data_IF_822028534219
#
_entry.id   IF_822028534219
#
_cell.length_a   1.000
_cell.length_b   1.000
_cell.length_c   1.000
_cell.angle_alpha   90.00
_cell.angle_beta   90.00
_cell.angle_gamma   90.00
#
_symmetry.space_group_name_H-M   'P 1'
#
loop_
_entity.id
_entity.type
_entity.pdbx_description
1 polymer ?
#
# COMPACT_ATOMS: atom_id res chain seq x y z
N UNK A 1 -74.67 -9.41 1.52
CA UNK A 1 -73.77 -9.67 0.58
C UNK A 1 -72.54 -8.34 0.91
N UNK A 2 -71.11 -9.02 1.26
CA UNK A 2 -70.47 -8.07 1.88
C UNK A 2 -69.11 -8.63 0.88
N UNK A 3 -68.71 -7.37 0.40
CA UNK A 3 -67.57 -7.80 -0.61
C UNK A 3 -66.23 -7.73 0.08
N UNK A 4 -65.41 -8.97 0.36
CA UNK A 4 -63.78 -8.47 0.88
C UNK A 4 -63.01 -8.05 -0.38
N UNK A 5 -61.82 -7.02 -0.09
CA UNK A 5 -61.17 -7.00 -1.62
C UNK A 5 -60.01 -7.72 -1.32
N UNK A 6 -59.10 -8.62 -1.97
CA UNK A 6 -58.06 -9.79 -1.88
C UNK A 6 -57.02 -8.24 -1.84
N UNK A 7 -56.25 -8.50 -1.01
CA UNK A 7 -54.88 -7.78 -0.90
C UNK A 7 -54.07 -8.88 -1.77
N UNK A 8 -53.46 -8.58 -2.55
CA UNK A 8 -52.62 -8.78 -3.63
C UNK A 8 -51.36 -8.91 -3.21
N UNK A 9 -50.84 -9.53 -3.01
CA UNK A 9 -49.38 -9.76 -1.62
C UNK A 9 -48.24 -9.32 -3.16
N UNK A 10 -47.82 -8.16 -3.14
CA UNK A 10 -46.33 -7.47 -4.18
C UNK A 10 -45.39 -8.68 -3.41
N UNK A 11 -44.63 -9.86 -4.54
CA UNK A 11 -43.53 -10.14 -4.09
C UNK A 11 -42.34 -9.44 -3.58
N UNK A 12 -42.20 -8.04 -4.17
CA UNK A 12 -41.01 -7.55 -4.37
C UNK A 12 -40.66 -6.70 -2.52
N UNK A 13 -41.39 -7.47 -1.69
CA UNK A 13 -40.65 -7.11 -0.39
C UNK A 13 -39.82 -8.24 -0.17
N UNK A 14 -39.81 -9.28 0.12
CA UNK A 14 -39.02 -10.22 0.21
C UNK A 14 -37.57 -9.99 -0.20
N UNK A 15 -37.71 -9.38 -1.91
CA UNK A 15 -36.53 -8.82 -2.77
C UNK A 15 -35.80 -7.95 -2.00
N UNK A 16 -36.26 -6.78 -1.27
CA UNK A 16 -35.63 -5.28 -0.84
C UNK A 16 -34.80 -6.21 0.51
N UNK A 17 -35.61 -6.74 1.13
CA UNK A 17 -35.04 -7.43 2.66
C UNK A 17 -34.10 -8.41 2.16
N UNK A 18 -33.76 -8.94 1.14
CA UNK A 18 -32.62 -9.48 0.55
C UNK A 18 -31.56 -8.80 0.35
N UNK A 19 -31.64 -8.06 -0.26
CA UNK A 19 -30.79 -6.87 -0.85
C UNK A 19 -29.95 -5.93 0.05
N UNK A 20 -30.71 -5.63 1.66
CA UNK A 20 -30.44 -5.14 2.50
C UNK A 20 -29.82 -6.26 3.52
N UNK A 21 -29.76 -7.82 3.21
CA UNK A 21 -28.87 -8.20 3.91
C UNK A 21 -27.91 -8.81 3.30
N UNK A 22 -27.15 -8.15 2.08
CA UNK A 22 -26.03 -8.09 1.40
C UNK A 22 -24.94 -7.15 1.73
N UNK A 23 -25.52 -5.85 2.33
CA UNK A 23 -24.33 -4.92 3.02
C UNK A 23 -23.52 -5.79 3.93
N UNK A 24 -22.73 -6.63 3.94
CA UNK A 24 -21.44 -6.96 4.82
C UNK A 24 -20.74 -5.79 4.19
N UNK A 25 -20.76 -5.18 5.56
CA UNK A 25 -19.23 -4.35 5.84
C UNK A 25 -18.38 -4.92 4.67
N UNK A 26 -17.91 -4.63 3.60
CA UNK A 26 -16.83 -4.71 2.87
C UNK A 26 -15.34 -4.26 3.76
N UNK A 27 -15.18 -5.27 4.97
CA UNK A 27 -13.73 -5.15 5.79
C UNK A 27 -13.02 -4.53 4.17
N UNK A 28 -12.03 -3.47 4.66
CA UNK A 28 -11.13 -3.11 3.96
C UNK A 28 -9.85 -4.14 4.20
N UNK A 29 -10.35 -4.65 2.63
CA UNK A 29 -9.69 -6.45 2.64
C UNK A 29 -8.13 -5.83 1.33
N UNK A 30 -6.61 -6.42 1.84
CA UNK A 30 -5.91 -6.56 0.82
C UNK A 30 -5.56 -8.06 0.45
N UNK A 31 -5.84 -8.09 -0.63
CA UNK A 31 -5.85 -9.77 -1.24
C UNK A 31 -4.54 -10.16 -1.58
N UNK A 32 -2.93 -9.64 -1.07
CA UNK A 32 -1.95 -10.13 -1.37
C UNK A 32 -2.02 -10.15 0.48
N UNK A 33 -1.97 -9.51 1.13
CA UNK A 33 -1.87 -9.70 2.52
C UNK A 33 -3.27 -9.64 3.36
N UNK A 34 -4.01 -10.65 3.36
CA UNK A 34 -5.27 -10.44 4.39
C UNK A 34 -5.29 -10.51 5.33
N UNK A 35 -3.84 -10.78 6.21
CA UNK A 35 -3.81 -10.95 7.65
C UNK A 35 -3.41 -9.39 7.79
N UNK A 36 -2.73 -8.74 7.16
CA UNK A 36 -1.78 -7.25 7.53
C UNK A 36 -2.89 -6.74 7.60
N UNK A 37 -2.20 -5.74 8.97
CA UNK A 37 -2.74 -4.98 9.77
C UNK A 37 -2.01 -4.23 10.48
N UNK A 38 -2.19 -3.12 11.48
CA UNK A 38 -1.82 -2.14 12.18
C UNK A 38 -2.64 -2.47 13.06
N UNK A 39 -1.56 -2.90 14.55
CA UNK A 39 -2.98 -2.92 15.64
C UNK A 39 -1.99 -2.24 16.81
N UNK A 40 -2.77 -1.39 17.06
CA UNK A 40 -2.26 -0.14 18.59
C UNK A 40 -2.71 -1.04 19.55
N UNK A 41 -1.79 -1.49 20.57
CA UNK A 41 -2.25 -1.68 21.94
C UNK A 41 -2.22 -0.72 23.03
N UNK A 42 -2.92 -0.80 24.16
CA UNK A 42 -2.94 0.75 24.86
C UNK A 42 -2.98 0.12 26.31
N UNK A 43 -1.45 -0.55 26.95
CA UNK A 43 -1.20 -0.67 28.18
C UNK A 43 -1.27 0.23 29.31
N UNK A 44 -2.26 -0.22 30.08
CA UNK A 44 -2.08 0.97 31.48
C UNK A 44 -1.23 0.47 32.72
N UNK A 45 -0.27 0.80 32.78
CA UNK A 45 0.72 0.55 33.63
C UNK A 45 0.37 1.00 35.13
N UNK A 46 0.08 2.39 35.33
CA UNK A 46 -0.42 2.39 36.69
C UNK A 46 -1.38 3.77 36.55
N UNK A 47 -2.62 3.37 37.80
CA UNK A 47 -3.49 4.41 38.11
C UNK A 47 -3.14 5.92 38.55
N UNK A 48 -3.43 7.04 38.53
CA UNK A 48 -3.00 8.01 38.71
C UNK A 48 -4.28 8.70 39.88
N UNK A 49 -4.33 9.91 41.00
CA UNK A 49 -5.61 10.35 41.19
C UNK A 49 -6.14 10.79 40.71
N UNK A 50 -6.21 11.45 39.45
CA UNK A 50 -7.67 11.56 38.22
C UNK A 50 -7.45 10.59 37.42
N UNK A 51 -6.49 10.05 36.81
CA UNK A 51 -6.50 9.19 35.79
C UNK A 51 -5.61 7.86 36.02
N UNK A 52 -4.65 7.86 34.46
CA UNK A 52 -3.61 6.44 34.90
C UNK A 52 -2.48 7.41 33.63
N UNK A 53 -1.50 6.24 33.71
CA UNK A 53 -0.57 6.21 32.70
C UNK A 53 -0.54 4.86 31.69
N UNK A 54 -0.08 5.06 30.53
CA UNK A 54 -0.33 4.04 29.47
C UNK A 54 0.52 4.06 28.68
N UNK A 55 0.78 2.89 28.39
CA UNK A 55 1.80 2.73 26.77
C UNK A 55 1.13 2.21 25.86
N UNK A 56 1.41 3.33 24.66
CA UNK A 56 0.67 2.69 23.38
C UNK A 56 1.73 2.14 22.33
N UNK A 57 1.44 1.28 22.18
CA UNK A 57 2.32 0.45 21.04
C UNK A 57 1.62 0.30 20.04
N UNK A 58 2.31 0.59 18.76
CA UNK A 58 1.87 0.48 17.38
C UNK A 58 2.50 -0.79 16.79
N UNK A 59 2.54 -1.78 16.19
CA UNK A 59 2.46 -2.81 15.57
C UNK A 59 2.50 -2.87 14.36
N UNK A 60 3.20 -2.89 13.02
CA UNK A 60 2.78 -3.01 11.67
C UNK A 60 3.13 -4.08 11.58
N UNK A 61 2.24 -5.16 11.40
CA UNK A 61 1.36 -6.44 11.10
C UNK A 61 1.43 -6.96 9.34
N UNK A 62 1.87 -5.75 9.08
CA UNK A 62 1.34 -6.02 7.12
C UNK A 62 3.09 -6.23 6.95
N UNK A 63 2.80 -7.55 5.54
CA UNK A 63 4.27 -8.22 5.03
C UNK A 63 4.92 -7.31 4.53
N UNK A 64 4.39 -6.32 3.29
CA UNK A 64 4.88 -5.52 2.66
C UNK A 64 4.83 -4.39 2.49
N UNK A 65 3.44 -3.40 3.46
CA UNK A 65 3.51 -2.52 3.34
C UNK A 65 4.48 -1.69 3.96
N UNK A 66 5.14 -0.62 4.19
CA UNK A 66 5.53 0.81 5.36
C UNK A 66 4.67 1.57 5.48
N UNK A 67 4.89 2.32 6.41
CA UNK A 67 4.33 3.76 6.80
C UNK A 67 5.55 4.08 6.37
N UNK A 68 6.02 5.10 5.25
CA UNK A 68 6.96 6.05 4.74
C UNK A 68 6.87 7.82 5.67
N UNK A 69 7.76 8.36 5.40
CA UNK A 69 7.91 9.73 5.95
C UNK A 69 6.54 10.17 4.97
N UNK A 70 5.99 11.10 5.64
CA UNK A 70 6.24 11.84 7.02
C UNK A 70 5.59 11.25 8.26
N UNK A 71 5.42 10.31 8.10
CA UNK A 71 4.72 9.19 9.24
C UNK A 71 3.72 9.02 9.30
N UNK A 72 2.90 8.23 10.27
CA UNK A 72 1.77 8.04 11.23
C UNK A 72 1.30 9.44 11.76
N UNK A 73 0.22 9.47 11.62
CA UNK A 73 -0.63 9.87 12.62
C UNK A 73 -1.80 9.52 13.10
N UNK A 74 -2.16 9.45 14.60
CA UNK A 74 -2.93 8.36 15.26
C UNK A 74 -3.91 9.13 15.77
N UNK A 75 -5.27 8.90 15.25
CA UNK A 75 -6.47 10.01 16.33
C UNK A 75 -7.10 9.00 16.90
N UNK A 76 -7.96 9.90 18.04
CA UNK A 76 -9.21 8.99 18.66
C UNK A 76 -9.99 10.08 19.52
N UNK A 77 -11.50 9.76 19.88
CA UNK A 77 -12.18 10.32 20.06
C UNK A 77 -12.41 10.15 21.69
N UNK A 78 -11.88 10.84 22.91
CA UNK A 78 -12.35 10.62 24.01
C UNK A 78 -13.61 10.25 24.62
N UNK A 79 -14.08 9.40 25.43
CA UNK A 79 -15.53 9.19 25.75
C UNK A 79 -16.05 9.94 26.51
N UNK A 80 -14.70 10.70 27.42
CA UNK A 80 -15.70 12.05 28.32
C UNK A 80 -14.75 13.40 28.05
N UNK A 81 -14.67 13.95 29.18
CA UNK A 81 -13.65 15.19 29.22
C UNK A 81 -12.41 15.04 29.52
N UNK A 82 -11.43 13.54 29.33
CA UNK A 82 -10.11 13.11 29.38
C UNK A 82 -9.49 14.23 28.70
N UNK A 83 -8.24 14.54 29.42
CA UNK A 83 -6.96 14.95 29.03
C UNK A 83 -5.40 14.52 28.70
N UNK A 84 -5.13 15.05 28.55
CA UNK A 84 -3.52 14.49 28.09
C UNK A 84 -2.60 15.65 28.95
N UNK A 85 -2.36 15.19 30.33
CA UNK A 85 -1.39 15.71 31.53
C UNK A 85 0.05 15.63 30.53
N UNK A 86 0.73 14.57 30.24
CA UNK A 86 2.12 14.26 29.94
C UNK A 86 2.33 13.79 28.83
N UNK A 87 2.96 13.55 27.95
CA UNK A 87 3.35 12.84 26.67
C UNK A 87 5.26 12.26 26.29
N UNK A 88 5.55 11.16 26.51
CA UNK A 88 7.03 10.71 26.54
C UNK A 88 6.65 9.96 24.54
N UNK A 89 8.00 10.38 23.96
CA UNK A 89 7.78 9.57 22.79
C UNK A 89 7.13 9.49 21.39
N UNK A 90 6.14 11.17 21.66
CA UNK A 90 5.23 11.62 21.06
C UNK A 90 4.72 12.80 21.11
N UNK A 91 4.22 13.10 20.78
CA UNK A 91 3.04 14.91 20.78
C UNK A 91 1.87 15.03 20.04
N UNK A 92 1.11 15.76 20.44
CA UNK A 92 0.01 16.22 20.15
C UNK A 92 0.28 17.23 18.91
N UNK A 93 -0.85 17.15 17.87
CA UNK A 93 -0.14 18.49 16.10
C UNK A 93 -1.36 19.71 17.05
N UNK A 94 -1.95 19.37 18.29
CA UNK A 94 -3.06 20.86 18.68
C UNK A 94 -2.85 20.45 20.44
N UNK A 95 -3.13 21.54 21.05
CA UNK A 95 -2.95 21.65 22.56
C UNK A 95 -4.81 21.76 22.88
N UNK A 96 -5.42 22.38 21.93
CA UNK A 96 -6.58 22.89 21.96
C UNK A 96 -7.05 23.74 22.96
N UNK A 97 -8.13 23.92 23.80
CA UNK A 97 -8.37 24.78 24.62
C UNK A 97 -8.13 24.44 26.19
N UNK A 98 -7.23 24.84 26.41
CA UNK A 98 -6.97 24.34 28.19
C UNK A 98 -6.77 25.48 29.04
N UNK A 99 -7.72 26.72 28.82
CA UNK A 99 -8.00 28.32 29.39
C UNK A 99 -8.56 27.23 30.65
N UNK A 100 -9.22 26.64 31.05
CA UNK A 100 -10.20 26.11 32.35
C UNK A 100 -8.99 25.44 33.30
N UNK A 101 -7.72 25.36 33.17
CA UNK A 101 -6.24 24.84 33.63
C UNK A 101 -5.23 25.73 34.56
N UNK A 102 -5.75 27.08 35.41
CA UNK A 102 -4.97 27.42 35.92
C UNK A 102 -3.54 27.45 36.53
N UNK A 103 -3.27 26.52 37.38
CA UNK A 103 -2.30 25.91 37.75
C UNK A 103 -1.28 24.94 36.71
N UNK A 104 -1.69 23.88 36.06
CA UNK A 104 -1.20 23.17 35.44
C UNK A 104 -1.96 23.33 34.23
N UNK A 105 -1.06 23.08 33.40
CA UNK A 105 -1.77 23.20 32.23
C UNK A 105 -1.57 22.19 31.52
N UNK A 106 -2.27 21.18 31.17
CA UNK A 106 -2.21 20.04 29.99
C UNK A 106 -1.54 20.01 28.61
N UNK A 107 -0.56 19.15 28.86
CA UNK A 107 -0.16 19.10 27.15
C UNK A 107 -1.15 18.86 26.37
N UNK A 108 -2.50 18.36 26.57
CA UNK A 108 -3.39 18.61 25.56
C UNK A 108 -4.58 18.79 26.19
N UNK A 109 -5.52 19.31 25.39
CA UNK A 109 -6.97 19.66 25.98
C UNK A 109 -8.15 19.10 24.70
N UNK A 110 -7.85 18.81 23.84
CA UNK A 110 -8.77 18.30 22.69
C UNK A 110 -9.27 17.54 22.88
N UNK A 111 -10.87 17.12 22.60
CA UNK A 111 -11.53 16.13 22.58
C UNK A 111 -11.49 14.65 21.76
N UNK A 112 -10.88 15.34 20.63
CA UNK A 112 -10.34 14.70 19.33
C UNK A 112 -8.90 14.40 18.99
N UNK A 113 -7.84 14.29 20.32
CA UNK A 113 -6.47 14.69 20.12
C UNK A 113 -5.80 13.87 18.57
N UNK A 114 -4.52 14.41 17.95
CA UNK A 114 -3.84 13.54 17.14
C UNK A 114 -2.69 14.09 17.67
N UNK A 115 -2.01 12.46 17.38
CA UNK A 115 -0.52 11.90 18.28
C UNK A 115 0.45 11.88 17.05
N UNK A 116 1.52 12.36 17.02
CA UNK A 116 2.75 11.78 16.24
C UNK A 116 3.74 11.66 16.50
N UNK A 117 4.40 10.99 15.88
CA UNK A 117 5.90 10.68 16.41
C UNK A 117 6.72 11.60 16.48
N UNK A 118 7.87 11.75 17.45
CA UNK A 118 8.88 12.64 17.55
C UNK A 118 9.87 12.10 16.23
N UNK A 119 10.78 12.99 16.36
CA UNK A 119 11.55 13.13 15.19
C UNK A 119 13.31 12.42 15.74
N UNK A 120 13.61 11.44 14.62
CA UNK A 120 15.03 11.54 15.20
C UNK A 120 15.91 12.62 15.89
N UNK A 121 16.86 12.30 16.47
CA UNK A 121 17.39 13.45 17.26
C UNK A 121 17.11 14.47 18.44
N UNK A 122 15.96 14.15 18.92
CA UNK A 122 15.02 14.23 19.91
C UNK A 122 15.70 13.96 21.09
N UNK A 123 15.60 14.84 22.21
CA UNK A 123 16.22 14.67 23.34
C UNK A 123 15.87 13.39 24.15
N UNK A 124 17.29 13.32 25.03
CA UNK A 124 16.90 11.23 25.75
C UNK A 124 15.57 11.60 26.46
N UNK A 125 15.62 12.59 27.63
CA UNK A 125 14.76 12.84 28.30
C UNK A 125 13.09 12.43 27.78
N UNK A 126 12.98 12.72 26.61
CA UNK A 126 11.69 12.65 25.77
C UNK A 126 11.64 11.75 25.17
N UNK A 127 12.61 10.27 24.89
CA UNK A 127 12.69 9.36 24.47
C UNK A 127 12.29 8.35 25.38
N UNK A 128 11.57 7.39 24.58
CA UNK A 128 11.17 5.91 25.21
C UNK A 128 11.40 5.06 24.27
N UNK A 129 11.54 3.57 24.87
CA UNK A 129 11.61 2.35 23.90
C UNK A 129 10.99 2.34 22.75
N UNK A 130 11.53 2.47 20.89
CA UNK A 130 10.56 1.96 20.23
C UNK A 130 10.22 3.38 19.31
N UNK A 131 10.05 4.52 20.09
CA UNK A 131 9.76 6.19 19.58
C UNK A 131 11.13 6.73 18.78
N UNK A 132 10.87 7.95 18.23
CA UNK A 132 11.56 9.00 17.79
C UNK A 132 11.89 8.54 16.22
N UNK A 133 11.24 8.05 15.35
CA UNK A 133 11.51 7.71 13.74
C UNK A 133 10.89 8.30 13.07
N UNK A 134 10.16 9.71 13.87
CA UNK A 134 9.29 10.72 12.68
C UNK A 134 8.23 9.70 11.78
N UNK A 135 8.10 8.83 12.78
CA UNK A 135 6.30 7.79 12.28
C UNK A 135 6.59 7.14 11.37
N UNK A 136 7.82 6.79 10.68
CA UNK A 136 8.45 6.08 9.80
C UNK A 136 8.12 4.23 10.46
N UNK A 137 7.54 3.88 9.97
CA UNK A 137 7.67 2.21 9.79
C UNK A 137 7.94 1.06 9.05
N UNK A 138 8.44 -0.02 9.32
CA UNK A 138 9.25 -0.99 8.72
C UNK A 138 7.98 -2.08 8.01
N UNK A 139 7.74 -3.36 7.39
CA UNK A 139 6.97 -3.63 7.05
C UNK A 139 7.58 -4.83 8.14
N UNK A 140 6.28 -5.80 8.68
CA UNK A 140 7.00 -7.06 9.35
C UNK A 140 8.15 -8.14 8.84
N UNK A 141 7.77 -8.24 7.68
CA UNK A 141 8.49 -8.95 6.65
C UNK A 141 10.18 -8.89 6.61
N UNK A 142 9.85 -7.45 6.46
CA UNK A 142 11.02 -7.07 5.91
C UNK A 142 12.24 -6.28 7.40
N UNK A 143 11.58 -5.80 7.83
CA UNK A 143 12.12 -5.17 9.38
C UNK A 143 11.19 -5.19 10.71
N UNK A 144 11.47 -6.41 10.79
CA UNK A 144 10.63 -6.55 12.54
C UNK A 144 11.53 -5.64 13.15
N UNK A 145 12.01 -5.53 13.45
CA UNK A 145 13.02 -4.60 14.51
C UNK A 145 12.07 -3.01 14.48
N UNK A 146 11.98 -2.57 13.59
CA UNK A 146 11.79 -1.24 12.84
C UNK A 146 10.09 -1.45 12.92
N UNK A 147 9.24 -2.43 12.42
CA UNK A 147 8.01 -2.10 12.76
C UNK A 147 6.70 -1.84 13.84
N UNK A 148 7.76 -1.55 14.82
CA UNK A 148 7.00 -1.43 15.95
C UNK A 148 7.46 0.47 16.42
N UNK A 149 5.76 1.13 17.04
CA UNK A 149 6.59 2.52 17.60
C UNK A 149 5.57 2.60 18.69
N UNK A 150 5.61 3.34 19.80
CA UNK A 150 5.17 3.32 21.32
C UNK A 150 5.82 4.69 21.38
N UNK A 151 4.92 5.21 22.45
CA UNK A 151 4.81 6.46 22.99
C UNK A 151 4.40 6.25 24.77
N UNK A 152 4.42 7.00 25.27
CA UNK A 152 3.79 6.95 26.54
C UNK A 152 2.82 7.97 26.88
N UNK A 153 1.63 8.24 27.41
CA UNK A 153 0.67 9.13 27.71
C UNK A 153 -0.06 9.00 29.24
N UNK A 154 0.08 10.58 29.59
CA UNK A 154 -0.59 10.18 30.87
C UNK A 154 -1.77 11.48 30.98
N UNK A 155 -3.10 10.31 31.09
CA UNK A 155 -4.23 10.65 31.34
C UNK A 155 -5.00 10.98 32.23
N UNK A 156 -5.76 12.48 32.42
CA UNK A 156 -6.08 12.85 33.63
C UNK A 156 -7.79 12.81 33.02
N UNK A 157 -8.38 13.13 34.43
CA UNK A 157 -10.00 13.23 33.97
C UNK A 157 -10.65 12.41 33.59
N UNK A 158 -10.25 11.14 34.33
CA UNK A 158 -10.26 9.87 33.52
C UNK A 158 -10.47 8.58 35.23
N UNK A 159 -11.03 7.62 34.19
CA UNK A 159 -11.27 6.66 35.50
C UNK A 159 -10.23 6.01 35.99
N UNK A 160 -10.09 5.31 37.60
CA UNK A 160 -8.61 5.35 38.03
C UNK A 160 -8.73 3.83 38.34
N UNK A 161 -9.67 2.96 38.13
CA UNK A 161 -9.82 1.93 38.15
C UNK A 161 -10.52 0.84 36.74
N UNK A 162 -10.29 0.15 36.84
CA UNK A 162 -10.70 -0.53 35.54
C UNK A 162 -11.99 -1.05 35.25
N UNK A 163 -12.83 -0.99 36.20
CA UNK A 163 -14.23 -0.62 36.28
C UNK A 163 -14.80 1.00 35.67
N UNK A 164 -13.62 1.64 36.47
CA UNK A 164 -13.96 3.18 35.69
C UNK A 164 -13.98 3.73 34.74
N UNK A 165 -12.66 3.10 34.77
CA UNK A 165 -11.93 3.88 33.25
C UNK A 165 -13.07 4.32 31.54
N UNK A 166 -13.11 4.71 30.73
CA UNK A 166 -13.98 4.31 29.44
C UNK A 166 -12.55 4.53 28.36
N UNK A 167 -12.98 3.50 27.45
CA UNK A 167 -12.32 3.14 26.52
C UNK A 167 -12.32 4.71 25.33
N UNK A 168 -10.90 5.08 25.11
CA UNK A 168 -11.33 5.63 23.72
C UNK A 168 -11.99 5.08 22.53
N UNK A 169 -12.54 6.11 21.69
CA UNK A 169 -13.37 5.71 20.57
C UNK A 169 -13.27 6.10 18.82
N UNK A 170 -13.25 5.36 18.18
CA UNK A 170 -13.37 6.18 16.60
C UNK A 170 -11.96 6.62 16.45
N UNK A 171 -11.21 5.76 16.45
CA UNK A 171 -9.74 5.26 15.99
C UNK A 171 -9.55 5.98 14.59
N UNK A 172 -8.49 6.84 14.10
CA UNK A 172 -8.25 7.66 12.93
C UNK A 172 -6.93 7.23 13.10
N UNK A 173 -6.18 6.14 11.41
CA UNK A 173 -5.20 6.28 11.63
C UNK A 173 -4.63 6.31 9.86
N UNK A 174 -3.52 7.96 9.83
CA UNK A 174 -3.18 8.26 8.22
C UNK A 174 -1.26 7.65 8.53
N UNK A 175 -1.36 7.14 7.31
CA UNK A 175 0.09 6.43 6.83
C UNK A 175 0.82 6.72 5.75
N UNK A 176 0.87 8.19 5.37
CA UNK A 176 1.02 9.29 5.68
C UNK A 176 -0.38 9.46 5.17
N UNK A 177 -1.07 9.02 4.36
CA UNK A 177 -2.60 9.36 3.42
C UNK A 177 -3.36 8.90 3.69
N UNK A 178 -4.61 8.60 3.41
CA UNK A 178 -5.82 8.04 3.79
C UNK A 178 -5.85 6.57 3.66
N UNK A 179 -6.58 5.58 3.86
CA UNK A 179 -6.64 4.30 3.18
C UNK A 179 -6.60 3.19 4.78
N UNK A 180 -6.51 3.71 6.01
CA UNK A 180 -6.88 3.24 7.41
C UNK A 180 -7.99 2.91 7.40
N UNK A 181 -8.91 1.56 7.81
CA UNK A 181 -9.66 1.80 9.04
C UNK A 181 -9.61 1.14 10.01
N UNK A 182 -10.21 2.05 11.11
CA UNK A 182 -9.79 1.20 12.51
C UNK A 182 -11.51 0.55 12.92
N UNK A 183 -10.70 -0.60 13.93
CA UNK A 183 -12.16 -1.52 13.95
C UNK A 183 -12.63 -0.98 15.45
N UNK A 184 -13.43 -1.20 16.10
CA UNK A 184 -13.48 -1.02 17.73
C UNK A 184 -12.56 -1.44 18.58
N UNK A 185 -12.49 -1.09 19.53
CA UNK A 185 -12.10 -0.58 20.57
C UNK A 185 -11.89 -2.37 21.28
N UNK A 186 -10.99 -2.99 21.84
CA UNK A 186 -11.63 -4.08 22.20
C UNK A 186 -10.37 -4.48 23.95
N UNK A 187 -11.11 -4.86 24.61
CA UNK A 187 -10.27 -5.14 26.17
C UNK A 187 -10.12 -6.34 25.56
N UNK A 188 -8.47 -6.76 25.95
CA UNK A 188 -7.83 -8.25 25.80
C UNK A 188 -6.96 -8.18 26.67
N UNK A 189 -6.44 -9.50 26.89
CA UNK A 189 -5.83 -9.75 28.25
C UNK A 189 -4.45 -9.03 28.59
N UNK A 190 -4.45 -8.49 30.01
CA UNK A 190 -3.32 -7.21 29.95
C UNK A 190 -1.50 -8.37 29.47
N UNK A 191 -1.08 -7.30 29.06
CA UNK A 191 0.31 -7.58 28.47
C UNK A 191 1.33 -7.68 29.83
N UNK A 192 2.03 -8.62 28.89
CA UNK A 192 2.89 -9.19 29.89
C UNK A 192 4.55 -8.74 29.65
N UNK A 193 5.43 -7.50 30.74
CA UNK A 193 6.61 -7.41 30.18
C UNK A 193 7.69 -7.89 30.86
N UNK A 194 8.39 -8.88 30.01
CA UNK A 194 9.76 -9.76 30.46
C UNK A 194 10.23 -8.38 30.17
N UNK A 195 11.80 -8.59 31.58
CA UNK A 195 12.68 -8.05 31.20
C UNK A 195 13.67 -8.91 29.90
N UNK A 196 14.97 -8.19 29.80
CA UNK A 196 15.87 -8.51 29.34
C UNK A 196 16.64 -9.70 29.81
N UNK A 197 16.57 -10.12 30.99
CA UNK A 197 17.58 -11.18 31.53
C UNK A 197 16.37 -11.92 31.97
N UNK A 198 15.41 -11.88 31.35
CA UNK A 198 13.87 -12.75 31.63
C UNK A 198 13.64 -13.02 33.40
N UNK A 199 14.34 -12.23 34.47
CA UNK A 199 14.05 -12.44 35.69
C UNK A 199 12.84 -12.12 36.09
N UNK A 200 12.34 -11.21 35.23
CA UNK A 200 11.58 -10.28 36.34
C UNK A 200 10.09 -9.84 35.05
N UNK A 201 8.94 -10.68 35.09
CA UNK A 201 7.93 -10.14 34.36
C UNK A 201 6.75 -9.11 35.53
N UNK A 202 6.35 -8.09 34.33
CA UNK A 202 5.64 -7.51 35.16
C UNK A 202 4.37 -7.69 34.33
N UNK A 203 3.03 -6.92 34.52
CA UNK A 203 2.21 -6.74 33.74
C UNK A 203 1.41 -5.54 33.44
N UNK A 204 0.72 -5.15 32.74
CA UNK A 204 -0.12 -4.31 32.69
C UNK A 204 -1.46 -4.15 33.48
N UNK A 205 -1.93 -3.15 34.18
CA UNK A 205 -2.97 -3.35 35.29
C UNK A 205 -4.53 -3.41 34.27
N UNK A 206 -4.27 -2.76 32.73
CA UNK A 206 -6.01 -3.36 31.59
C UNK A 206 -4.87 -3.31 30.49
N UNK A 207 -5.19 -4.11 29.52
CA UNK A 207 -4.86 -3.69 28.46
C UNK A 207 -6.53 -3.57 27.22
N UNK A 208 -6.00 -2.58 25.94
CA UNK A 208 -7.22 -2.91 25.07
C UNK A 208 -5.99 -2.48 23.82
N UNK A 209 -6.82 -3.62 22.90
CA UNK A 209 -5.88 -3.04 21.40
C UNK A 209 -6.87 -2.58 20.01
N UNK A 210 -6.98 -1.81 19.37
CA UNK A 210 -7.54 -1.52 18.05
C UNK A 210 -6.81 -2.32 16.82
N UNK A 211 -7.65 -2.79 16.04
CA UNK A 211 -6.71 -3.14 14.64
C UNK A 211 -7.45 -2.13 13.48
N UNK A 212 -6.38 -1.58 12.53
CA UNK A 212 -6.27 -0.87 11.83
C UNK A 212 -5.96 -1.90 9.82
N UNK A 213 -6.92 -1.81 9.50
CA UNK A 213 -6.51 -2.45 8.00
C UNK A 213 -6.69 -1.44 7.19
N UNK A 214 -5.96 -1.93 5.77
CA UNK A 214 -5.55 -0.97 4.48
C UNK A 214 -6.70 -1.42 3.57
N UNK A 215 -6.96 -0.05 2.91
CA UNK A 215 -7.75 -0.91 1.74
C UNK A 215 -6.90 0.30 0.42
N UNK A 216 -6.68 -0.59 -0.42
CA UNK A 216 -6.00 1.08 -1.78
C UNK A 216 -7.17 1.62 -2.33
N UNK A 217 -8.46 1.38 -2.23
CA UNK A 217 -9.75 1.65 -2.78
C UNK A 217 -9.71 2.99 -1.74
N UNK A 218 -9.50 2.71 -0.08
CA UNK A 218 -10.40 3.88 0.37
C UNK A 218 -9.26 4.77 0.38
N UNK A 219 -7.66 4.53 0.29
CA UNK A 219 -6.78 5.18 -0.25
C UNK A 219 -6.40 6.11 -1.21
N UNK A 220 -7.68 5.99 -2.53
CA UNK A 220 -7.37 7.02 -3.63
C UNK A 220 -6.64 7.49 -4.32
N UNK A 221 -5.25 6.65 -4.21
CA UNK A 221 -3.92 6.88 -4.72
C UNK A 221 -3.96 6.87 -5.79
N UNK A 222 -3.20 8.27 -6.84
CA UNK A 222 -2.96 8.07 -7.67
C UNK A 222 -1.31 7.19 -7.50
N UNK A 223 -1.48 6.39 -9.13
CA UNK A 223 -0.54 5.26 -8.99
C UNK A 223 1.61 6.42 -9.21
N UNK A 224 1.86 5.71 -8.91
CA UNK A 224 3.54 6.29 -8.43
C UNK A 224 4.40 5.36 -9.26
N UNK A 225 4.37 4.25 -9.58
CA UNK A 225 5.06 3.79 -10.33
C UNK A 225 4.22 3.16 -11.57
N UNK A 226 5.21 2.58 -12.38
CA UNK A 226 4.56 2.20 -13.82
C UNK A 226 5.53 0.96 -14.32
N UNK A 227 5.19 -0.02 -15.25
CA UNK A 227 5.65 -1.24 -15.79
C UNK A 227 6.51 -0.88 -16.87
N UNK A 228 7.42 -0.94 -17.22
CA UNK A 228 7.85 -1.43 -18.94
C UNK A 228 8.57 -2.69 -18.84
N UNK A 229 8.64 -3.45 -20.17
CA UNK A 229 8.29 -4.54 -20.63
C UNK A 229 9.77 -4.43 -21.64
N UNK A 230 10.55 -5.30 -21.62
CA UNK A 230 11.69 -6.08 -23.26
C UNK A 230 12.26 -7.41 -22.92
N UNK A 231 12.23 -7.86 -24.25
CA UNK A 231 12.45 -9.00 -24.21
C UNK A 231 14.07 -9.07 -25.33
N UNK A 232 14.88 -10.00 -24.91
CA UNK A 232 15.92 -10.10 -26.23
C UNK A 232 16.00 -10.82 -26.93
N UNK A 233 14.27 -10.97 -27.34
CA UNK A 233 14.27 -11.30 -28.63
C UNK A 233 13.22 -10.81 -29.61
N UNK A 234 12.86 -9.46 -29.27
CA UNK A 234 12.75 -8.24 -29.46
C UNK A 234 13.22 -6.88 -29.34
N UNK A 235 14.14 -6.01 -30.03
CA UNK A 235 14.30 -4.94 -29.93
C UNK A 235 13.64 -3.96 -29.14
N UNK A 236 12.07 -4.13 -29.58
CA UNK A 236 10.95 -3.54 -29.17
C UNK A 236 10.55 -3.42 -27.68
N UNK A 237 10.67 -2.10 -26.65
CA UNK A 237 10.80 -1.64 -25.45
C UNK A 237 9.40 -1.42 -25.20
N UNK A 238 8.39 -2.23 -24.63
CA UNK A 238 7.33 -1.30 -24.41
C UNK A 238 7.36 -0.61 -23.44
N UNK A 239 7.01 0.63 -23.52
CA UNK A 239 7.23 1.64 -22.64
C UNK A 239 6.21 1.72 -21.42
N UNK A 240 6.50 2.78 -20.41
CA UNK A 240 5.91 2.63 -19.61
C UNK A 240 4.17 3.73 -20.19
N UNK A 241 3.31 3.10 -19.25
CA UNK A 241 1.65 3.85 -20.47
C UNK A 241 2.07 5.38 -19.93
N UNK A 242 1.83 6.02 -20.98
CA UNK A 242 1.85 7.51 -21.02
C UNK A 242 0.59 8.06 -20.07
N UNK A 243 1.32 9.04 -19.46
CA UNK A 243 0.81 9.74 -18.10
C UNK A 243 0.37 8.77 -16.82
N UNK A 244 0.27 7.91 -17.11
CA UNK A 244 -0.24 6.67 -16.40
C UNK A 244 -0.36 7.34 -14.62
N UNK A 245 0.41 8.14 -14.26
CA UNK A 245 0.30 8.66 -12.69
C UNK A 245 -0.77 9.99 -12.54
N UNK A 246 -1.82 10.01 -13.35
CA UNK A 246 -2.92 10.66 -13.12
C UNK A 246 -2.50 12.10 -13.81
N UNK A 247 -1.64 12.17 -14.79
CA UNK A 247 -1.46 13.46 -15.35
C UNK A 247 -2.76 13.42 -16.85
N UNK A 248 -3.24 12.58 -17.18
CA UNK A 248 -4.13 12.43 -18.00
C UNK A 248 -5.11 13.63 -17.84
N UNK A 249 -5.33 14.24 -18.91
CA UNK A 249 -6.99 14.74 -18.97
C UNK A 249 -6.99 16.10 -17.75
N UNK A 250 -6.07 16.40 -16.89
CA UNK A 250 -6.03 17.32 -16.07
C UNK A 250 -4.94 18.53 -17.00
N UNK A 251 -6.22 19.41 -17.55
CA UNK A 251 -5.28 20.26 -18.05
C UNK A 251 -5.24 21.88 -17.03
N UNK A 252 -6.34 21.63 -15.61
CA UNK A 252 -6.18 22.16 -14.61
C UNK A 252 -4.94 22.33 -13.58
N UNK A 253 -4.28 21.15 -13.85
CA UNK A 253 -2.89 20.49 -13.05
C UNK A 253 -1.31 20.85 -13.98
N UNK A 254 -1.63 21.91 -14.56
CA UNK A 254 -0.51 22.16 -15.81
C UNK A 254 1.21 22.09 -15.23
N UNK A 255 1.07 21.90 -14.41
CA UNK A 255 2.20 21.67 -13.36
C UNK A 255 2.78 20.03 -13.09
N UNK A 256 2.21 19.10 -13.10
CA UNK A 256 2.02 17.57 -12.61
C UNK A 256 2.94 16.69 -13.33
N UNK A 257 2.90 17.07 -14.84
CA UNK A 257 3.24 16.14 -15.60
C UNK A 257 4.62 16.88 -16.18
N UNK A 258 6.10 16.83 -16.20
CA UNK A 258 7.25 17.37 -16.78
C UNK A 258 7.40 16.48 -18.23
N UNK A 259 8.01 18.12 -18.88
CA UNK A 259 8.26 17.80 -20.41
C UNK A 259 9.03 16.48 -20.34
N UNK A 260 9.46 15.96 -21.01
CA UNK A 260 10.61 14.90 -21.39
C UNK A 260 11.66 15.70 -22.07
N UNK A 261 11.63 16.81 -22.43
CA UNK A 261 12.70 17.57 -23.26
C UNK A 261 13.37 18.02 -21.74
N UNK A 262 12.70 19.33 -20.66
CA UNK A 262 13.20 19.60 -19.65
C UNK A 262 13.31 18.98 -18.26
N UNK A 263 13.74 18.03 -18.10
CA UNK A 263 13.54 17.21 -17.09
C UNK A 263 13.81 17.13 -16.02
N UNK A 264 14.49 18.23 -15.43
CA UNK A 264 15.26 17.85 -13.88
C UNK A 264 14.74 19.23 -13.65
N UNK A 265 15.26 20.20 -14.15
CA UNK A 265 15.04 21.59 -13.39
C UNK A 265 13.99 22.42 -13.24
N UNK A 266 12.88 22.12 -13.99
CA UNK A 266 12.02 22.92 -13.31
C UNK A 266 11.29 22.46 -11.93
N UNK A 267 11.20 21.05 -12.03
CA UNK A 267 10.55 20.42 -10.37
C UNK A 267 11.36 21.45 -9.18
N UNK A 268 12.83 21.97 -9.23
CA UNK A 268 13.13 22.10 -8.20
C UNK A 268 13.19 23.80 -8.52
N UNK A 269 13.46 24.51 -9.17
CA UNK A 269 13.04 25.60 -9.02
C UNK A 269 11.53 26.36 -8.61
N UNK A 270 10.72 25.54 -8.90
CA UNK A 270 9.40 26.49 -9.10
C UNK A 270 9.09 26.51 -7.49
N UNK A 271 9.73 26.92 -6.44
CA UNK A 271 8.87 26.75 -5.06
C UNK A 271 8.75 28.37 -4.33
N UNK A 272 9.00 29.56 -5.53
CA UNK A 272 8.48 30.37 -4.75
C UNK A 272 7.01 30.63 -5.15
N UNK A 273 6.73 30.70 -4.19
CA UNK A 273 5.29 31.98 -3.95
C UNK A 273 4.36 30.87 -3.89
N UNK A 274 3.89 30.90 -2.25
CA UNK A 274 2.65 30.75 -1.79
C UNK A 274 2.05 29.62 -1.70
N UNK A 275 1.54 29.05 -0.27
CA UNK A 275 1.14 27.84 0.40
C UNK A 275 -0.14 26.95 -0.59
N UNK A 276 0.78 26.40 -1.65
CA UNK A 276 0.25 25.29 -2.15
C UNK A 276 0.70 23.85 -1.78
N UNK A 277 0.64 23.16 -1.50
CA UNK A 277 1.00 21.93 -1.06
C UNK A 277 1.56 21.23 -2.58
N UNK A 278 3.20 21.51 -2.95
CA UNK A 278 3.00 20.77 -4.41
C UNK A 278 3.30 19.41 -3.84
N UNK A 279 2.53 18.90 -5.16
CA UNK A 279 2.22 17.35 -5.08
C UNK A 279 3.97 16.14 -4.60
N UNK A 280 3.95 15.50 -3.68
CA UNK A 280 5.13 14.99 -3.33
C UNK A 280 6.16 14.61 -4.77
N UNK A 281 4.96 13.71 -5.69
CA UNK A 281 5.08 12.94 -6.53
C UNK A 281 4.94 13.99 -7.78
N UNK A 282 5.53 13.63 -8.99
CA UNK A 282 5.26 14.32 -10.17
C UNK A 282 5.50 13.08 -11.08
N UNK A 283 4.51 13.31 -12.07
CA UNK A 283 4.74 12.56 -13.31
C UNK A 283 5.59 12.76 -14.57
N UNK A 284 6.08 12.43 -14.99
CA UNK A 284 6.57 12.55 -16.54
C UNK A 284 5.14 12.23 -17.86
N UNK A 285 5.35 12.89 -18.72
CA UNK A 285 4.35 12.72 -20.27
C UNK A 285 4.49 11.15 -20.48
N UNK A 286 5.54 10.73 -20.42
CA UNK A 286 6.05 8.90 -20.51
C UNK A 286 5.86 8.20 -19.51
N UNK A 287 6.21 8.57 -18.47
CA UNK A 287 6.58 7.77 -17.04
C UNK A 287 5.77 8.16 -15.73
N UNK A 288 5.60 7.00 -15.09
CA UNK A 288 5.60 7.87 -13.26
C UNK A 288 6.77 7.87 -12.85
N UNK A 289 7.11 8.31 -11.45
CA UNK A 289 7.94 8.44 -11.01
C UNK A 289 9.09 7.64 -10.45
N UNK A 290 8.42 6.19 -10.32
CA UNK A 290 9.17 4.73 -10.33
C UNK A 290 8.54 4.39 -11.79
N UNK A 291 9.76 3.70 -12.09
CA UNK A 291 9.60 2.69 -12.92
C UNK A 291 10.43 1.38 -13.03
N UNK A 292 9.43 0.72 -13.08
CA UNK A 292 9.93 -1.01 -13.18
C UNK A 292 10.08 -1.27 -14.24
N UNK A 293 11.44 -2.25 -15.11
CA UNK A 293 11.84 -2.34 -16.05
C UNK A 293 12.02 -3.83 -15.73
N UNK A 294 11.61 -4.93 -16.35
CA UNK A 294 11.25 -6.30 -16.94
C UNK A 294 11.28 -6.58 -18.43
N UNK A 295 13.04 -7.38 -18.32
CA UNK A 295 13.39 -7.55 -19.60
C UNK A 295 13.91 -8.85 -19.25
N UNK A 296 12.86 -9.95 -20.00
CA UNK A 296 13.60 -11.13 -20.85
C UNK A 296 15.19 -11.19 -21.29
N UNK A 297 16.12 -11.96 -20.11
CA UNK A 297 17.20 -11.63 -20.58
C UNK A 297 18.09 -12.31 -21.53
N UNK A 298 17.41 -13.79 -21.03
CA UNK A 298 18.07 -15.11 -21.49
C UNK A 298 17.27 -16.65 -21.29
N UNK A 299 16.80 -17.45 -22.63
CA UNK A 299 16.23 -18.61 -22.56
C UNK A 299 17.00 -19.39 -22.84
N UNK A 300 17.00 -20.40 -21.46
CA UNK A 300 18.42 -21.57 -21.88
C UNK A 300 17.06 -22.51 -21.87
N UNK A 301 17.84 -24.25 -22.00
CA UNK A 301 16.62 -25.72 -21.88
C UNK A 301 16.33 -25.74 -21.02
N UNK A 302 16.78 -25.24 -20.07
CA UNK A 302 16.23 -25.76 -18.64
C UNK A 302 15.64 -24.79 -17.90
N UNK A 303 16.20 -23.65 -18.10
CA UNK A 303 15.80 -22.31 -17.48
C UNK A 303 15.98 -21.18 -18.21
N UNK A 304 15.02 -19.96 -17.44
CA UNK A 304 15.32 -18.93 -17.71
C UNK A 304 16.07 -17.88 -17.67
N UNK A 305 15.84 -16.59 -17.78
CA UNK A 305 16.48 -15.92 -16.70
C UNK A 305 15.76 -13.92 -16.73
N UNK A 306 15.11 -13.78 -15.88
CA UNK A 306 15.19 -11.90 -16.53
C UNK A 306 16.54 -10.78 -15.57
N UNK A 307 15.28 -9.71 -16.03
CA UNK A 307 16.62 -8.89 -15.21
C UNK A 307 15.52 -7.69 -14.91
N UNK A 308 15.23 -7.48 -13.52
CA UNK A 308 14.70 -6.30 -13.05
C UNK A 308 15.26 -5.41 -12.35
N UNK A 309 15.12 -3.95 -12.97
CA UNK A 309 15.34 -2.81 -13.05
C UNK A 309 14.25 -1.44 -12.55
N UNK A 310 14.69 -0.97 -11.39
CA UNK A 310 13.93 -0.06 -10.46
C UNK A 310 14.66 0.98 -10.79
N UNK A 311 13.99 1.77 -10.98
CA UNK A 311 14.93 3.54 -11.42
C UNK A 311 14.00 4.48 -10.74
N UNK A 312 14.33 5.48 -9.97
CA UNK A 312 13.92 6.57 -9.33
C UNK A 312 14.06 7.86 -10.22
N UNK A 313 12.99 8.35 -10.50
CA UNK A 313 13.01 9.69 -11.25
C UNK A 313 12.10 10.99 -10.75
N UNK A 314 12.02 10.13 -9.33
CA UNK A 314 11.47 11.27 -8.40
C UNK A 314 12.23 12.15 -7.64
N UNK A 315 12.54 13.50 -7.88
CA UNK A 315 13.83 14.43 -7.57
C UNK A 315 13.39 14.71 -6.47
N UNK A 316 12.46 14.20 -5.67
CA UNK A 316 11.71 14.99 -4.51
C UNK A 316 11.76 13.53 -3.22
N UNK A 317 11.52 12.68 -3.95
CA UNK A 317 11.70 11.47 -2.84
C UNK A 317 13.05 10.42 -2.90
N UNK A 318 13.27 10.20 -1.97
CA UNK A 318 13.95 9.30 -1.30
C UNK A 318 13.76 8.21 -1.33
N UNK A 319 13.60 6.74 -1.83
CA UNK A 319 13.28 5.43 -1.22
C UNK A 319 14.60 4.80 -0.49
N UNK A 320 14.34 4.66 0.53
CA UNK A 320 15.21 3.87 1.52
C UNK A 320 14.01 2.74 1.54
N UNK A 321 15.15 1.20 2.06
CA UNK A 321 13.66 0.07 2.55
C UNK A 321 12.73 0.14 1.68
N UNK A 322 12.99 0.16 0.43
CA UNK A 322 11.62 -0.69 -0.54
C UNK A 322 12.07 -1.43 -1.21
N UNK A 323 10.35 -2.12 -1.12
CA UNK A 323 10.33 -3.20 -1.73
C UNK A 323 9.24 -3.39 -2.98
N UNK A 324 9.63 -4.70 -3.85
CA UNK A 324 8.62 -4.63 -4.94
C UNK A 324 8.10 -6.00 -4.42
N UNK A 325 6.42 -5.88 -4.73
CA UNK A 325 5.89 -7.29 -5.18
C UNK A 325 5.73 -7.49 -6.52
N UNK A 326 5.33 -8.75 -6.90
CA UNK A 326 5.76 -9.21 -8.34
C UNK A 326 4.80 -9.91 -7.89
N UNK A 327 4.10 -10.74 -9.07
CA UNK A 327 2.92 -11.72 -9.45
C UNK A 327 3.26 -12.17 -10.57
N UNK A 328 3.54 -13.60 -10.85
CA UNK A 328 4.34 -14.22 -11.95
C UNK A 328 4.28 -15.80 -11.26
N UNK A 329 3.30 -16.54 -12.67
CA UNK A 329 3.02 -18.25 -12.05
C UNK A 329 4.16 -18.82 -11.72
N UNK A 330 5.59 -18.39 -12.23
CA UNK A 330 6.95 -19.29 -11.85
C UNK A 330 7.31 -19.19 -10.92
N UNK A 331 7.06 -18.17 -9.77
CA UNK A 331 7.87 -17.91 -8.15
C UNK A 331 8.09 -19.14 -7.90
N UNK A 332 7.24 -20.33 -8.06
CA UNK A 332 7.45 -21.68 -7.34
C UNK A 332 8.64 -22.75 -7.87
N UNK A 333 8.88 -21.90 -9.18
CA UNK A 333 10.69 -22.55 -9.70
C UNK A 333 11.51 -21.58 -9.76
N UNK A 334 12.03 -20.26 -8.53
CA UNK A 334 12.80 -19.15 -8.60
C UNK A 334 14.18 -20.50 -8.10
N UNK A 335 14.75 -20.29 -8.72
CA UNK A 335 15.83 -20.77 -8.13
C UNK A 335 17.18 -20.27 -7.74
N UNK A 336 17.75 -19.04 -8.55
CA UNK A 336 18.58 -17.75 -7.94
C UNK A 336 18.20 -16.29 -7.84
N UNK A 337 18.35 -15.94 -7.22
CA UNK A 337 18.54 -14.39 -6.92
C UNK A 337 19.74 -13.55 -6.27
N UNK A 338 20.52 -12.38 -6.73
CA UNK A 338 21.57 -12.12 -6.93
C UNK A 338 21.97 -11.26 -5.77
N UNK A 339 20.97 -9.55 -6.64
CA UNK A 339 20.99 -8.39 -5.54
C UNK A 339 20.09 -8.00 -4.89
N UNK A 340 18.67 -9.19 -4.69
CA UNK A 340 17.92 -9.19 -4.03
C UNK A 340 17.62 -9.64 -2.95
N UNK A 341 16.89 -9.48 -2.08
CA UNK A 341 16.17 -10.67 -1.09
C UNK A 341 15.15 -11.14 -1.59
N UNK A 342 14.57 -12.52 -1.07
CA UNK A 342 13.17 -12.51 -1.54
C UNK A 342 12.61 -13.58 -0.46
N UNK A 343 11.19 -12.85 -0.46
CA UNK A 343 10.05 -13.72 0.65
C UNK A 343 8.97 -14.00 0.00
N UNK A 344 8.49 -15.50 -0.06
CA UNK A 344 7.46 -15.99 -1.01
C UNK A 344 6.07 -15.11 -0.40
N UNK A 345 4.84 -14.68 -1.18
CA UNK A 345 3.68 -14.12 -0.10
C UNK A 345 2.96 -15.40 -0.79
N UNK A 346 2.08 -16.31 0.53
CA UNK A 346 1.10 -17.15 0.04
C UNK A 346 -0.45 -16.85 0.42
N UNK A 347 -0.69 -15.99 -0.19
CA UNK A 347 -2.34 -15.32 0.55
C UNK A 347 -2.66 -16.46 0.59
N UNK A 348 -3.60 -17.76 -0.06
CA UNK A 348 -4.19 -18.20 -0.04
C UNK A 348 -3.67 -19.78 -0.12
N UNK A 349 -1.97 -19.89 0.88
CA UNK A 349 -1.80 -21.35 1.79
C UNK A 349 -1.16 -22.24 0.55
N UNK A 350 -1.54 -21.99 -0.74
CA UNK A 350 -0.82 -23.33 -1.64
C UNK A 350 -0.53 -22.70 -3.10
N UNK A 351 -0.65 -21.59 -3.06
CA UNK A 351 -0.18 -20.78 -4.60
C UNK A 351 1.06 -19.85 -4.31
N UNK A 352 2.28 -20.78 -4.83
CA UNK A 352 3.25 -19.41 -4.68
C UNK A 352 3.74 -18.64 -6.25
N UNK A 353 2.77 -18.24 -6.53
CA UNK A 353 3.06 -16.94 -7.85
C UNK A 353 3.19 -15.76 -7.46
N UNK A 354 3.52 -14.70 -5.87
CA UNK A 354 3.74 -13.86 -5.49
C UNK A 354 5.12 -13.93 -4.86
N UNK A 355 6.11 -12.80 -5.04
CA UNK A 355 7.65 -12.47 -4.36
C UNK A 355 7.52 -11.39 -4.10
N UNK A 356 8.10 -11.15 -2.54
CA UNK A 356 8.01 -10.07 -1.75
C UNK A 356 9.76 -9.90 -2.40
N UNK A 357 10.51 -8.39 -3.00
CA UNK A 357 11.59 -8.60 -2.90
C UNK A 357 12.40 -7.03 -2.44
N UNK A 358 13.51 -7.16 -2.10
CA UNK A 358 13.95 -5.76 -1.36
C UNK A 358 15.52 -6.23 -1.70
N UNK A 359 15.70 -5.10 -1.11
CA UNK A 359 17.92 -4.63 -2.04
C UNK A 359 18.10 -5.41 -0.80
N UNK A 360 19.60 -6.07 -1.10
CA UNK A 360 20.32 -6.54 -0.21
C UNK A 360 21.29 -5.52 0.61
N UNK A 361 21.65 -5.75 1.61
CA UNK A 361 22.80 -4.41 2.26
C UNK A 361 22.15 -2.96 1.58
N UNK A 362 23.05 -2.84 1.10
CA UNK A 362 23.78 -1.28 0.50
C UNK A 362 22.60 -1.08 -0.91
N UNK A 363 21.74 -1.81 -1.16
CA UNK A 363 21.19 -1.96 -2.57
C UNK A 363 19.71 -1.12 -2.38
N UNK A 364 19.26 -1.58 -1.08
CA UNK A 364 18.62 -0.49 -0.40
C UNK A 364 18.32 1.10 -0.67
N UNK A 365 19.82 1.29 -0.60
CA UNK A 365 19.89 2.81 -0.46
C UNK A 365 20.38 3.40 -2.19
N UNK A 366 20.36 2.52 -3.13
CA UNK A 366 20.17 3.04 -4.65
C UNK A 366 19.08 4.25 -4.76
N UNK A 367 17.76 3.91 -4.40
CA UNK A 367 17.11 4.54 -4.51
C UNK A 367 17.10 5.87 -3.91
N UNK A 368 17.41 5.72 -2.88
CA UNK A 368 17.63 7.15 -2.05
C UNK A 368 18.08 8.53 -3.10
N UNK A 369 18.75 8.10 -4.27
CA UNK A 369 19.03 9.19 -5.65
C UNK A 369 18.15 8.89 -6.64
N UNK A 370 18.08 9.99 -7.26
CA UNK A 370 17.52 10.20 -8.70
C UNK A 370 17.92 10.21 -9.79
N UNK A 371 17.60 9.88 -11.06
CA UNK A 371 17.64 10.18 -12.55
C UNK A 371 18.78 8.65 -12.49
N UNK A 372 19.73 9.33 -12.99
CA UNK A 372 20.60 7.89 -14.06
C UNK A 372 21.50 7.10 -12.95
N UNK A 373 21.83 7.67 -11.42
CA UNK A 373 21.86 7.12 -10.26
C UNK A 373 21.17 6.46 -9.36
N UNK A 374 19.99 6.90 -9.86
CA UNK A 374 18.89 6.33 -8.86
C UNK A 374 18.21 5.02 -8.97
N UNK A 375 19.05 4.20 -9.78
CA UNK A 375 18.43 3.10 -10.09
C UNK A 375 19.28 1.53 -9.56
N UNK A 376 18.06 0.30 -9.18
CA UNK A 376 18.92 -0.50 -8.35
C UNK A 376 18.07 -1.77 -9.45
N UNK A 377 18.74 -3.06 -9.78
CA UNK A 377 18.30 -4.14 -10.68
C UNK A 377 19.12 -5.45 -10.15
N UNK A 378 18.30 -6.36 -10.03
CA UNK A 378 18.75 -7.68 -9.61
C UNK A 378 18.08 -8.39 -11.43
N UNK A 379 19.11 -9.83 -10.97
CA UNK A 379 18.88 -11.33 -11.97
C UNK A 379 17.53 -11.93 -11.34
N UNK A 380 16.88 -12.41 -11.93
CA UNK A 380 16.32 -13.44 -11.50
C UNK A 380 16.55 -15.27 -12.14
N UNK A 381 16.91 -16.33 -12.10
CA UNK A 381 16.97 -17.41 -12.51
C UNK A 381 15.67 -18.34 -12.32
N UNK A 382 14.84 -18.47 -13.12
CA UNK A 382 13.77 -19.85 -13.03
C UNK A 382 14.03 -21.08 -13.72
N UNK A 383 14.00 -21.84 -12.80
CA UNK A 383 13.57 -23.25 -13.76
C UNK A 383 12.65 -23.04 -14.71
N UNK A 384 12.11 -23.91 -15.94
CA UNK A 384 11.49 -24.20 -16.73
C UNK A 384 10.93 -25.48 -16.21
N UNK A 385 9.30 -25.87 -16.14
CA UNK A 385 8.33 -26.65 -16.17
C UNK A 385 8.12 -26.72 -17.64
N UNK A 386 8.29 -27.71 -18.35
CA UNK A 386 7.91 -28.23 -19.50
C UNK A 386 6.73 -28.37 -19.94
N UNK A 387 5.62 -28.35 -19.02
CA UNK A 387 4.31 -28.64 -19.24
C UNK A 387 3.19 -27.06 -19.18
N UNK A 388 4.17 -26.48 -18.22
CA UNK A 388 3.62 -24.73 -17.90
C UNK A 388 4.27 -23.38 -19.04
N UNK A 389 5.71 -23.83 -19.01
CA UNK A 389 6.41 -22.75 -19.09
C UNK A 389 6.47 -22.56 -20.99
N UNK A 390 5.98 -21.35 -21.14
CA UNK A 390 5.45 -20.72 -22.69
C UNK A 390 5.91 -19.14 -22.58
N UNK A 391 6.22 -18.65 -23.30
CA UNK A 391 6.53 -17.21 -23.55
C UNK A 391 5.53 -16.75 -24.38
N UNK A 392 4.61 -17.67 -24.91
CA UNK A 392 3.46 -17.18 -25.97
C UNK A 392 2.39 -16.12 -25.07
N UNK A 393 2.08 -15.38 -25.29
CA UNK A 393 0.78 -14.46 -24.85
C UNK A 393 1.27 -13.60 -23.07
N UNK A 394 2.49 -13.22 -24.06
CA UNK A 394 2.92 -12.58 -22.16
C UNK A 394 3.05 -13.42 -20.93
N UNK A 395 3.48 -14.67 -21.44
CA UNK A 395 3.29 -15.67 -19.88
C UNK A 395 4.30 -15.87 -19.34
N UNK A 396 5.60 -14.76 -19.87
CA UNK A 396 6.74 -15.02 -19.17
C UNK A 396 7.24 -13.08 -18.67
N UNK A 397 5.78 -12.27 -18.64
CA UNK A 397 5.89 -11.52 -18.27
C UNK A 397 5.01 -11.22 -16.79
N UNK A 398 5.13 -10.38 -15.99
CA UNK A 398 4.57 -9.96 -14.37
C UNK A 398 3.28 -9.84 -14.62
N UNK A 399 2.18 -10.55 -13.76
CA UNK A 399 0.85 -10.22 -14.11
C UNK A 399 0.68 -8.85 -13.01
N UNK A 400 1.31 -8.63 -12.42
CA UNK A 400 1.11 -7.24 -11.38
C UNK A 400 2.34 -6.73 -10.73
N UNK A 401 2.81 -5.43 -10.41
CA UNK A 401 4.03 -5.62 -9.95
C UNK A 401 3.36 -4.33 -9.24
N UNK A 402 4.20 -4.52 -7.48
CA UNK A 402 3.61 -3.30 -6.73
C UNK A 402 4.98 -2.58 -5.98
N UNK A 403 4.78 -1.14 -5.68
CA UNK A 403 6.35 -0.36 -5.25
C UNK A 403 6.21 -0.06 -3.81
N UNK A 404 6.71 -0.51 -3.03
CA UNK A 404 6.11 0.07 -1.44
C UNK A 404 4.93 -0.09 -0.73
N UNK A 405 4.11 -1.57 -1.71
CA UNK A 405 3.24 -1.69 -1.44
C UNK A 405 1.53 -0.79 -2.32
N UNK A 406 2.11 0.04 -3.55
CA UNK A 406 1.23 0.67 -4.34
C UNK A 406 1.28 -0.24 -5.31
N UNK A 407 0.23 -0.87 -6.34
CA UNK A 407 -0.31 -0.95 -7.58
C UNK A 407 0.55 -0.27 -8.52
N UNK A 408 1.43 -1.27 -9.47
CA UNK A 408 2.09 0.00 -10.68
C UNK A 408 1.33 -0.06 -11.48
N UNK A 409 1.10 1.04 -12.73
CA UNK A 409 0.40 1.10 -13.67
C UNK A 409 1.35 -0.34 -14.72
N UNK A 410 0.69 -1.13 -15.51
CA UNK A 410 0.92 -2.14 -16.55
C UNK A 410 0.72 -1.85 -17.19
N UNK A 411 1.64 -1.79 -18.63
CA UNK A 411 1.28 -1.43 -20.35
C UNK A 411 -0.09 -2.81 -20.72
N UNK A 412 -0.97 -2.53 -21.34
CA UNK A 412 -2.40 -3.42 -21.77
C UNK A 412 -1.49 -4.15 -22.53
N UNK A 413 -2.51 -5.84 -22.11
CA UNK A 413 -1.74 -6.76 -22.80
C UNK A 413 -1.26 -7.11 -24.10
N UNK A 414 -1.98 -6.50 -24.77
CA UNK A 414 -1.86 -6.17 -26.41
C UNK A 414 -0.47 -5.95 -26.57
N UNK A 415 0.03 -5.05 -25.74
CA UNK A 415 1.10 -4.34 -26.31
C UNK A 415 2.75 -5.14 -25.54
N UNK A 416 1.74 -5.99 -25.06
CA UNK A 416 3.33 -7.68 -24.65
C UNK A 416 4.30 -7.89 -26.12
N UNK A 417 5.77 -7.70 -25.39
CA UNK A 417 6.42 -8.43 -26.56
C UNK A 417 5.89 -9.87 -27.16
N UNK A 418 5.90 -9.96 -27.90
CA UNK A 418 6.05 -11.38 -28.75
C UNK A 418 6.51 -12.26 -28.72
N UNK A 419 6.56 -13.89 -28.58
CA UNK A 419 7.98 -14.66 -28.31
C UNK A 419 8.24 -14.74 -29.80
N UNK A 420 9.54 -15.31 -30.00
CA UNK A 420 10.25 -15.73 -31.50
C UNK A 420 9.64 -16.74 -31.88
N UNK A 421 8.80 -17.93 -31.08
CA UNK A 421 8.53 -18.82 -31.90
C UNK A 421 6.98 -18.64 -32.22
N UNK A 422 6.10 -17.11 -32.02
CA UNK A 422 5.57 -16.84 -32.86
C UNK A 422 5.58 -16.30 -34.28
N UNK A 423 6.13 -16.92 -35.06
CA UNK A 423 6.93 -16.48 -36.64
C UNK A 423 5.85 -15.69 -37.19
N UNK A 424 4.34 -15.54 -37.34
CA UNK A 424 3.65 -14.59 -37.93
C UNK A 424 2.51 -13.78 -37.08
N UNK A 425 2.34 -12.64 -36.69
CA UNK A 425 2.06 -11.69 -36.85
C UNK A 425 0.62 -11.54 -37.29
N UNK A 426 -0.61 -12.41 -36.94
CA UNK A 426 -1.63 -12.56 -37.64
C UNK A 426 -2.40 -10.94 -36.74
N UNK A 427 -2.01 -9.98 -37.82
CA UNK A 427 -2.89 -8.68 -38.00
C UNK A 427 -4.44 -9.49 -37.76
N UNK A 428 -5.40 -9.58 -36.81
CA UNK A 428 -6.53 -9.48 -37.06
C UNK A 428 -7.07 -7.89 -37.22
N UNK A 429 -6.89 -8.01 -38.02
CA UNK A 429 -7.65 -6.94 -39.37
C UNK A 429 -9.25 -6.48 -38.55
N UNK A 430 -10.03 -6.35 -37.78
CA UNK A 430 -11.35 -5.82 -38.24
C UNK A 430 -11.60 -5.00 -38.77
N UNK A 431 -12.51 -5.33 -40.08
CA UNK A 431 -12.18 -4.15 -41.26
C UNK A 431 -14.16 -4.38 -40.45
N UNK A 432 -14.74 -3.30 -39.95
CA UNK A 432 -16.01 -2.87 -39.35
C UNK A 432 -16.66 -2.10 -40.77
N UNK A 433 -17.00 -3.11 -41.30
CA UNK A 433 -18.44 -2.51 -42.25
C UNK A 433 -19.35 -1.64 -42.01
N UNK A 434 -19.20 -0.06 -41.91
CA UNK A 434 -20.43 0.40 -41.62
C UNK A 434 -21.38 0.42 -42.81
N UNK A 435 -22.25 -0.19 -43.37
CA UNK A 435 -23.00 0.00 -44.10
C UNK A 435 -24.81 -0.63 -43.56
N UNK A 436 -25.52 -0.10 -43.94
CA UNK A 436 -26.93 -0.34 -43.65
C UNK A 436 -27.40 -1.20 -44.76
N UNK A 437 -27.52 -1.91 -45.26
CA UNK A 437 -28.63 -2.86 -45.91
C UNK A 437 -28.39 -4.45 -46.67
N UNK A 438 -28.88 -4.90 -46.19
CA UNK A 438 -30.00 -5.94 -46.65
C UNK A 438 -28.66 -6.88 -48.04
N UNK A 439 -28.90 -8.21 -47.85
CA UNK A 439 -29.10 -9.46 -48.42
C UNK A 439 -28.43 -9.96 -49.21
N UNK A 440 -28.04 -11.44 -49.03
CA UNK A 440 -27.74 -12.76 -49.55
C UNK A 440 -26.02 -12.97 -49.61
N UNK A 441 -26.45 -14.03 -48.69
CA UNK A 441 -24.60 -14.95 -48.62
C UNK A 441 -24.27 -15.04 -49.83
N UNK A 442 -23.23 -14.76 -50.74
CA UNK A 442 -22.34 -16.12 -51.09
C UNK A 442 -21.19 -16.37 -50.59
N UNK A 443 -20.93 -17.42 -50.13
CA UNK A 443 -19.56 -17.76 -49.40
C UNK A 443 -18.38 -17.83 -50.77
N UNK A 444 -17.53 -17.22 -50.81
CA UNK A 444 -16.18 -17.04 -51.74
C UNK A 444 -15.29 -17.99 -50.90
N UNK A 445 -15.13 -19.15 -51.17
CA UNK A 445 -13.77 -19.97 -50.67
C UNK A 445 -12.59 -19.02 -51.74
N UNK A 446 -11.65 -18.60 -50.70
CA UNK A 446 -10.26 -18.02 -51.16
C UNK A 446 -9.51 -19.12 -50.56
N UNK A 447 -8.92 -20.34 -51.12
CA UNK A 447 -7.66 -21.06 -50.50
C UNK A 447 -6.77 -20.14 -49.58
N UNK A 448 -7.07 -20.99 -48.53
CA UNK A 448 -5.86 -20.65 -47.56
C UNK A 448 -6.07 -19.57 -46.02
N UNK A 449 -7.55 -19.09 -46.36
CA UNK A 449 -8.12 -18.48 -44.79
C UNK A 449 -9.26 -19.32 -44.55
N UNK A 450 -9.32 -19.23 -43.29
CA UNK A 450 -10.85 -19.98 -42.90
C UNK A 450 -11.44 -18.48 -42.14
N UNK A 451 -12.25 -18.28 -42.06
CA UNK A 451 -12.49 -17.07 -41.50
C UNK A 451 -14.02 -17.55 -40.54
N UNK A 452 -14.32 -17.19 -39.17
CA UNK A 452 -14.64 -17.70 -38.34
C UNK A 452 -15.85 -16.37 -38.27
N UNK A 453 -17.43 -17.13 -38.49
CA UNK A 453 -18.57 -15.87 -38.16
C UNK A 453 -19.35 -16.08 -37.34
N UNK A 454 -19.19 -15.44 -36.64
CA UNK A 454 -20.08 -14.99 -35.05
C UNK A 454 -21.38 -14.40 -35.14
N UNK A 455 -22.24 -15.09 -35.56
CA UNK A 455 -23.94 -14.02 -34.99
C UNK A 455 -23.91 -13.24 -33.89
#
# INVERSE_FOLDING_TARGET
MMFFPFLKHCPCIPLFLMFTLFYTSTEAYDPLDPNGNITIKWDILSWAPDGYIALVTMSNFQRYRHITAPGWSLGWKWAKKEVIWAMVGGQTTEQGDCLKFKETIPHCCERTPTIVDLLPGTPYNQQISNCCKGGVLSSWTQDPTNSVASFQVTVGRAGTTSKTVRLPQNFTLKAPGPGYTCGPTKIVKPTKFISRDKRRVTQALMTWNVTCTYSQFQAQKIPTCCVSLSSFYNDTIVPCPTCSCGCQGNTAQSGSCVDPIAPHLASVVNNSGKNSITPLVRCTSHMCPIRVHWHIKLNYREYWRIKVTITNFNYRMNYSDWNLVVQHPNFDNLTRIFSFNYEPIIPYGSINDTALLWGVKYYNDFLMQAGPSGNVQSELLFGKNKSTFTFDKGWAFPRRIYFNGDICVMPPPDAYPWSPNDGSKQEVSFLVFHHPTLIHGHLMTVPNKKFLFLF
#
